data_IF_657529970260
#
_entry.id   IF_657529970260
#
_cell.length_a   1.000
_cell.length_b   1.000
_cell.length_c   1.000
_cell.angle_alpha   90.00
_cell.angle_beta   90.00
_cell.angle_gamma   90.00
#
_symmetry.space_group_name_H-M   'P 1'
#
loop_
_entity.id
_entity.type
_entity.pdbx_description
1 polymer ?
#
# COMPACT_ATOMS: atom_id res chain seq x y z
N UNK A 1 -9.98 -5.49 26.14
CA UNK A 1 -10.94 -4.82 25.21
C UNK A 1 -10.19 -5.69 23.68
N UNK A 2 -10.83 -6.18 22.82
CA UNK A 2 -9.76 -6.85 21.84
C UNK A 2 -9.80 -5.16 20.49
N UNK A 3 -8.67 -5.34 20.24
CA UNK A 3 -8.83 -4.35 19.42
C UNK A 3 -8.63 -5.21 17.96
N UNK A 4 -9.15 -4.96 17.15
CA UNK A 4 -9.10 -5.88 15.86
C UNK A 4 -8.86 -4.78 14.48
N UNK A 5 -7.68 -4.84 14.17
CA UNK A 5 -6.99 -4.35 12.93
C UNK A 5 -7.57 -4.27 11.64
N UNK A 6 -7.95 -3.56 10.45
CA UNK A 6 -8.27 -3.77 9.24
C UNK A 6 -7.22 -2.79 8.57
N UNK A 7 -6.47 -3.54 7.58
CA UNK A 7 -5.87 -2.89 6.36
C UNK A 7 -6.69 -3.13 5.44
N UNK A 8 -7.00 -1.51 5.01
CA UNK A 8 -8.11 -1.11 4.23
C UNK A 8 -7.77 -1.40 2.47
N UNK A 9 -8.72 -1.88 1.52
CA UNK A 9 -7.96 -1.38 0.02
C UNK A 9 -7.61 -0.25 -0.52
N UNK A 10 -7.65 1.13 0.56
CA UNK A 10 -7.01 2.29 -0.22
C UNK A 10 -5.66 2.19 -0.29
N UNK A 11 -5.01 0.99 0.68
CA UNK A 11 -3.49 1.18 0.91
C UNK A 11 -3.06 0.21 -0.61
N UNK A 12 -1.04 0.41 -0.35
CA UNK A 12 -1.01 -0.69 -1.94
C UNK A 12 0.42 -1.32 -0.41
N UNK A 13 0.48 -2.49 -0.36
CA UNK A 13 1.22 -3.17 0.53
C UNK A 13 2.09 -4.30 0.15
N UNK A 14 3.65 -3.96 0.42
CA UNK A 14 4.67 -5.12 -0.13
C UNK A 14 4.75 -6.30 1.10
N UNK A 15 4.58 -7.68 0.29
CA UNK A 15 4.15 -8.56 1.25
C UNK A 15 5.28 -9.09 2.18
N UNK A 16 6.15 -8.93 1.46
CA UNK A 16 8.12 -9.27 2.61
C UNK A 16 7.51 -8.44 3.89
N UNK A 17 7.21 -7.40 3.38
CA UNK A 17 7.68 -6.54 4.83
C UNK A 17 6.39 -6.61 5.93
N UNK A 18 5.51 -6.73 5.09
CA UNK A 18 4.27 -6.78 6.17
C UNK A 18 4.32 -8.52 6.85
N UNK A 19 5.33 -9.15 6.19
CA UNK A 19 5.28 -10.69 7.16
C UNK A 19 6.69 -10.05 8.63
N UNK A 20 7.39 -9.20 8.10
CA UNK A 20 8.63 -8.77 8.69
C UNK A 20 7.81 -8.14 9.58
N UNK A 21 7.17 -6.78 9.90
CA UNK A 21 6.41 -6.84 10.89
C UNK A 21 5.75 -7.34 11.66
N UNK A 22 5.05 -8.26 11.02
CA UNK A 22 4.05 -9.19 11.63
C UNK A 22 4.84 -10.05 12.70
N UNK A 23 6.41 -10.65 12.65
CA UNK A 23 7.35 -11.53 13.16
C UNK A 23 7.98 -10.30 13.97
N UNK A 24 8.60 -8.72 13.71
CA UNK A 24 8.39 -8.13 14.92
C UNK A 24 7.82 -8.15 16.18
N UNK A 25 6.60 -7.51 15.29
CA UNK A 25 5.62 -7.24 16.36
C UNK A 25 5.21 -8.41 17.48
N UNK A 26 5.02 -9.53 17.18
CA UNK A 26 4.47 -11.33 18.05
C UNK A 26 6.46 -11.34 18.58
N UNK A 27 6.94 -10.92 18.34
CA UNK A 27 8.80 -10.83 19.11
C UNK A 27 8.20 -9.94 20.16
N UNK A 28 7.74 -9.02 20.19
CA UNK A 28 7.08 -7.88 21.22
C UNK A 28 6.27 -7.95 22.17
N UNK A 29 5.59 -9.17 22.09
CA UNK A 29 4.42 -10.06 22.57
C UNK A 29 3.16 -9.34 21.97
N UNK A 30 3.16 -8.91 21.02
CA UNK A 30 1.72 -8.66 20.35
C UNK A 30 0.78 -9.62 19.90
N UNK A 31 -0.47 -9.45 19.92
CA UNK A 31 -1.35 -11.17 19.43
C UNK A 31 -1.75 -11.15 17.75
N UNK A 32 -0.76 -10.94 16.87
CA UNK A 32 -0.59 -10.66 15.57
C UNK A 32 -1.68 -11.83 14.69
N UNK A 33 -2.64 -12.10 14.62
CA UNK A 33 -3.79 -13.34 14.10
C UNK A 33 -4.33 -12.91 13.20
N UNK A 34 -5.15 -14.17 12.52
CA UNK A 34 -6.30 -13.40 11.95
C UNK A 34 -7.77 -13.06 12.22
N UNK A 35 -7.70 -13.26 13.54
CA UNK A 35 -9.03 -12.67 14.14
C UNK A 35 -8.58 -11.49 14.87
N UNK A 36 -7.32 -10.74 14.90
CA UNK A 36 -6.85 -9.77 15.50
C UNK A 36 -6.38 -8.65 13.94
N UNK A 37 -5.97 -9.22 13.04
CA UNK A 37 -5.34 -8.17 11.69
C UNK A 37 -6.22 -8.73 10.51
N UNK A 38 -6.77 -7.90 9.81
CA UNK A 38 -7.39 -8.68 8.60
C UNK A 38 -6.77 -7.84 7.48
N UNK A 39 -6.25 -7.91 6.56
CA UNK A 39 -5.57 -7.20 5.40
C UNK A 39 -6.92 -7.62 4.38
N UNK A 40 -6.94 -6.35 3.50
CA UNK A 40 -8.33 -6.51 2.48
C UNK A 40 -7.75 -6.99 1.19
N UNK A 41 -8.94 -8.30 0.87
CA UNK A 41 -8.29 -9.31 -0.28
C UNK A 41 -8.25 -8.86 -1.43
N UNK A 42 -8.10 -7.44 -1.82
CA UNK A 42 -8.76 -6.43 -2.83
C UNK A 42 -7.33 -4.99 -2.43
N UNK A 43 -6.60 -5.36 -1.58
CA UNK A 43 -5.44 -4.66 -1.65
C UNK A 43 -4.43 -4.78 -2.46
N UNK A 44 -3.83 -4.05 -3.46
CA UNK A 44 -2.77 -3.97 -4.21
C UNK A 44 -1.63 -4.26 -3.58
N UNK A 45 -0.73 -5.21 -4.40
CA UNK A 45 1.03 -5.83 -3.90
C UNK A 45 1.77 -4.74 -4.16
N UNK A 46 2.58 -4.36 -3.76
CA UNK A 46 3.81 -3.88 -4.47
C UNK A 46 4.81 -4.98 -3.94
N UNK A 47 5.32 -4.68 -5.73
CA UNK A 47 6.80 -6.16 -5.98
C UNK A 47 8.07 -5.36 -6.74
N UNK A 48 8.56 -6.12 -6.04
CA UNK A 48 9.98 -5.60 -6.38
C UNK A 48 9.93 -4.61 -7.78
N UNK A 49 9.56 -5.45 -8.72
CA UNK A 49 9.28 -4.39 -10.11
C UNK A 49 8.58 -2.77 -10.05
N UNK A 50 7.78 -2.84 -9.46
CA UNK A 50 7.24 -1.35 -8.97
C UNK A 50 8.51 -0.62 -8.15
N UNK A 51 9.56 -1.19 -7.40
CA UNK A 51 10.36 -0.64 -6.94
C UNK A 51 11.68 -0.34 -8.19
N UNK A 52 11.64 -0.98 -8.94
CA UNK A 52 12.86 -0.69 -9.67
C UNK A 52 12.26 0.29 -10.88
N UNK A 53 10.76 -0.07 -11.01
CA UNK A 53 10.40 1.31 -11.70
C UNK A 53 10.41 2.46 -11.02
N UNK A 54 10.26 2.22 -9.95
CA UNK A 54 10.35 3.58 -9.00
C UNK A 54 11.59 4.69 -9.31
N UNK A 55 12.59 3.85 -8.50
CA UNK A 55 13.96 4.21 -8.65
C UNK A 55 14.43 4.56 -10.62
N UNK A 56 13.97 3.95 -11.45
CA UNK A 56 14.54 4.16 -12.66
C UNK A 56 13.83 5.36 -13.10
N UNK A 57 12.53 6.13 -12.56
CA UNK A 57 12.01 6.82 -13.01
C UNK A 57 12.83 8.39 -12.49
N UNK A 58 12.99 8.41 -11.32
CA UNK A 58 13.55 9.04 -10.61
C UNK A 58 15.06 9.33 -10.47
N UNK A 59 15.82 8.07 -11.27
CA UNK A 59 17.26 8.42 -12.24
C UNK A 59 17.05 9.29 -12.87
N UNK A 60 16.27 8.78 -14.20
CA UNK A 60 15.88 9.77 -15.66
C UNK A 60 15.48 11.25 -15.64
N UNK A 61 14.89 11.54 -14.22
CA UNK A 61 14.14 12.73 -13.42
C UNK A 61 15.18 13.53 -13.72
N UNK A 62 16.35 13.27 -13.12
CA UNK A 62 17.54 14.21 -12.74
C UNK A 62 17.22 15.32 -11.46
N UNK A 63 17.73 16.53 -11.91
CA UNK A 63 17.29 17.67 -11.35
C UNK A 63 15.80 17.68 -10.69
N UNK A 64 14.95 17.06 -11.73
CA UNK A 64 13.60 17.39 -11.52
C UNK A 64 13.14 16.11 -10.36
N UNK A 65 13.69 15.69 -9.70
CA UNK A 65 13.05 14.59 -8.68
C UNK A 65 11.97 14.79 -7.93
N UNK A 66 11.07 14.22 -7.83
CA UNK A 66 10.11 14.02 -6.99
C UNK A 66 10.37 13.82 -5.49
N UNK A 67 11.43 12.98 -5.42
CA UNK A 67 12.18 12.74 -4.26
C UNK A 67 11.29 11.39 -3.41
N UNK A 68 10.96 10.84 -4.47
CA UNK A 68 10.07 9.64 -3.70
C UNK A 68 11.20 8.49 -2.79
N UNK A 69 10.18 7.68 -1.91
CA UNK A 69 11.31 6.83 -0.99
C UNK A 69 11.83 5.81 -1.95
N UNK A 70 11.47 5.74 -2.78
CA UNK A 70 11.66 4.22 -3.99
C UNK A 70 11.33 3.04 -3.39
N UNK A 71 10.34 2.80 -2.59
CA UNK A 71 9.48 1.59 -2.36
C UNK A 71 8.47 1.45 -3.46
N UNK A 72 8.15 1.66 -4.65
CA UNK A 72 7.55 1.56 -5.81
C UNK A 72 6.07 1.89 -5.25
N UNK A 73 5.85 2.45 -4.35
CA UNK A 73 4.28 3.29 -4.14
C UNK A 73 3.83 3.62 -5.30
N UNK A 74 4.36 4.70 -5.73
CA UNK A 74 3.84 5.56 -7.13
C UNK A 74 3.10 4.25 -8.18
N UNK A 75 3.92 3.40 -8.47
CA UNK A 75 4.09 2.83 -10.04
C UNK A 75 2.72 1.43 -9.14
N UNK A 76 3.06 0.95 -7.95
CA UNK A 76 1.44 -0.19 -7.67
C UNK A 76 0.51 0.60 -7.82
N UNK A 77 0.22 1.75 -7.47
CA UNK A 77 -0.77 2.70 -7.70
C UNK A 77 -1.53 2.68 -9.07
N UNK A 78 -0.37 3.59 -9.63
CA UNK A 78 -0.77 3.37 -11.27
C UNK A 78 -1.34 2.21 -11.81
N UNK A 79 -0.49 0.88 -11.74
CA UNK A 79 -1.11 -0.18 -11.81
C UNK A 79 -2.97 -0.72 -11.06
N UNK A 80 -2.82 -0.64 -9.78
CA UNK A 80 -4.43 -0.32 -9.52
C UNK A 80 -5.08 0.17 -10.07
N UNK A 81 -4.95 1.55 -10.67
CA UNK A 81 -6.17 2.64 -11.50
C UNK A 81 -6.03 1.72 -12.72
N UNK A 82 -4.95 1.44 -13.17
CA UNK A 82 -4.79 0.80 -14.71
C UNK A 82 -5.10 -0.29 -14.98
N UNK A 83 -5.90 -1.18 -13.51
CA UNK A 83 -6.58 -2.39 -13.42
C UNK A 83 -5.40 -3.69 -13.95
N UNK A 84 -4.60 -3.45 -13.57
CA UNK A 84 -3.50 -4.42 -14.33
C UNK A 84 -2.63 -5.24 -12.56
N UNK A 85 -3.40 -4.65 -11.22
CA UNK A 85 -2.38 -4.45 -10.37
C UNK A 85 -2.54 -5.82 -10.08
N UNK A 86 -1.56 -6.39 -9.04
CA UNK A 86 -1.84 -7.91 -8.62
C UNK A 86 -2.43 -7.40 -6.79
N UNK A 87 -3.75 -8.27 -6.71
CA UNK A 87 -3.93 -8.16 -5.66
C UNK A 87 -3.93 -9.49 -4.23
N UNK A 88 -3.81 -8.74 -3.15
CA UNK A 88 -3.93 -10.09 -1.84
C UNK A 88 -4.03 -11.32 -2.16
N UNK A 89 -5.73 -11.26 -2.52
CA UNK A 89 -6.46 -12.23 -3.08
C UNK A 89 -6.24 -13.11 -4.09
N UNK A 90 -5.20 -12.51 -4.98
CA UNK A 90 -4.87 -13.14 -5.94
C UNK A 90 -4.25 -14.35 -5.85
N UNK A 91 -3.33 -14.56 -4.81
CA UNK A 91 -2.38 -15.34 -4.17
C UNK A 91 -3.43 -16.92 -3.73
N UNK A 92 -4.32 -16.69 -3.97
CA UNK A 92 -5.51 -17.72 -4.10
C UNK A 92 -5.60 -19.07 -5.07
N UNK A 93 -5.24 -18.04 -6.17
CA UNK A 93 -5.14 -19.01 -7.46
C UNK A 93 -3.90 -18.65 -7.97
N UNK A 94 -3.05 -19.93 -8.52
CA UNK A 94 -1.66 -20.00 -9.00
C UNK A 94 -2.17 -19.58 -10.35
N UNK A 95 -2.94 -20.21 -11.02
CA UNK A 95 -3.57 -19.43 -12.44
C UNK A 95 -3.75 -18.45 -12.22
N UNK A 96 -4.49 -17.75 -11.69
CA UNK A 96 -4.84 -16.28 -11.88
C UNK A 96 -3.26 -15.22 -11.67
N UNK A 97 -2.92 -15.65 -10.81
CA UNK A 97 -1.69 -15.02 -10.63
C UNK A 97 -0.66 -15.29 -11.59
N UNK A 98 -0.75 -16.32 -12.72
CA UNK A 98 0.13 -16.41 -13.48
C UNK A 98 -0.04 -15.40 -14.32
N UNK A 99 -1.48 -15.52 -14.63
CA UNK A 99 -1.63 -14.67 -16.27
C UNK A 99 -1.72 -13.40 -15.42
N UNK A 100 -1.38 -12.71 -14.50
CA UNK A 100 -1.57 -11.31 -14.12
C UNK A 100 -0.26 -10.90 -14.14
N UNK A 101 0.60 -12.03 -13.63
CA UNK A 101 2.22 -11.17 -13.80
C UNK A 101 2.67 -11.44 -15.04
N UNK A 102 2.32 -12.24 -15.79
CA UNK A 102 2.60 -11.91 -17.36
C UNK A 102 1.88 -11.13 -18.02
N UNK A 103 1.02 -10.39 -17.52
CA UNK A 103 0.75 -8.84 -18.26
C UNK A 103 1.17 -7.85 -17.16
N UNK A 104 1.56 -8.06 -16.20
CA UNK A 104 2.53 -6.89 -16.20
C UNK A 104 3.82 -6.99 -15.74
N UNK A 105 4.33 -7.67 -16.31
CA UNK A 105 5.82 -7.66 -16.65
C UNK A 105 6.07 -7.23 -18.18
N UNK A 106 4.82 -7.75 -18.87
CA UNK A 106 5.22 -7.13 -20.15
C UNK A 106 4.63 -6.34 -20.53
N UNK A 107 3.91 -5.68 -19.69
CA UNK A 107 3.85 -3.58 -19.94
C UNK A 107 4.52 -2.93 -19.28
N UNK A 108 5.28 -3.56 -18.08
CA UNK A 108 6.59 -2.55 -17.32
C UNK A 108 7.80 -2.68 -18.28
N UNK A 109 8.26 -4.15 -18.84
CA UNK A 109 9.47 -4.35 -19.71
C UNK A 109 9.44 -3.52 -20.83
N UNK A 110 8.56 -3.62 -21.12
CA UNK A 110 8.54 -2.20 -22.40
C UNK A 110 9.51 -0.98 -22.10
N UNK A 111 9.28 -0.30 -21.00
CA UNK A 111 9.49 0.71 -20.60
C UNK A 111 11.05 0.36 -19.91
N UNK A 112 10.85 -0.55 -19.02
CA UNK A 112 12.38 -1.19 -18.37
C UNK A 112 13.72 -1.21 -19.58
N UNK A 113 13.37 -2.25 -20.66
CA UNK A 113 14.27 -2.05 -21.77
C UNK A 113 14.60 -1.10 -22.42
N UNK A 114 13.48 -0.10 -22.47
CA UNK A 114 13.96 1.16 -23.14
C UNK A 114 14.56 2.44 -22.38
N UNK A 115 14.66 2.07 -20.70
CA UNK A 115 15.34 2.55 -19.89
C UNK A 115 16.68 2.15 -19.90
N UNK A 116 16.99 1.13 -20.52
CA UNK A 116 18.16 0.41 -19.95
C UNK A 116 18.41 -0.52 -18.62
N UNK A 117 17.23 -0.75 -18.03
CA UNK A 117 16.96 -1.18 -16.91
C UNK A 117 16.63 -3.15 -16.97
N UNK A 118 17.22 -4.04 -16.52
CA UNK A 118 16.91 -5.15 -16.35
C UNK A 118 15.08 -5.50 -16.48
N UNK A 119 15.26 -6.85 -17.62
CA UNK A 119 13.79 -6.58 -17.57
C UNK A 119 13.20 -7.73 -16.38
N UNK A 120 11.94 -7.58 -16.10
CA UNK A 120 11.86 -8.50 -14.99
C UNK A 120 10.87 -9.71 -15.58
N UNK A 121 11.06 -10.76 -14.98
CA UNK A 121 10.78 -12.21 -14.88
C UNK A 121 9.78 -12.51 -14.32
N UNK A 122 8.48 -12.66 -14.77
CA UNK A 122 7.57 -13.30 -13.95
C UNK A 122 7.40 -14.34 -13.44
N UNK A 123 8.31 -15.52 -13.36
CA UNK A 123 8.69 -16.51 -12.86
C UNK A 123 9.19 -16.32 -11.39
N UNK A 124 10.28 -15.65 -11.62
CA UNK A 124 10.78 -14.78 -10.49
C UNK A 124 9.82 -14.20 -9.24
N UNK A 125 9.40 -13.57 -9.75
CA UNK A 125 8.12 -12.38 -8.84
C UNK A 125 6.99 -13.53 -8.68
N UNK A 126 6.58 -14.65 -9.87
CA UNK A 126 5.73 -15.99 -8.85
C UNK A 126 6.56 -16.77 -7.54
N UNK A 127 7.23 -16.54 -8.02
CA UNK A 127 8.20 -17.77 -7.27
C UNK A 127 8.23 -16.67 -5.46
N UNK A 128 8.35 -15.58 -5.59
CA UNK A 128 9.09 -14.25 -4.02
C UNK A 128 7.40 -14.52 -3.95
N UNK A 129 6.57 -14.37 -4.20
CA UNK A 129 5.20 -14.48 -4.19
C UNK A 129 4.41 -15.61 -3.27
N UNK A 130 4.93 -16.87 -3.89
CA UNK A 130 4.45 -18.30 -3.24
C UNK A 130 4.95 -18.70 -2.19
N UNK A 131 6.55 -18.14 -1.82
CA UNK A 131 7.19 -18.37 -0.70
C UNK A 131 6.20 -17.37 0.37
N UNK A 132 5.54 -16.48 0.29
CA UNK A 132 5.17 -15.82 1.06
C UNK A 132 3.58 -15.88 0.97
N UNK A 133 3.23 -16.18 0.65
CA UNK A 133 1.74 -16.95 0.23
C UNK A 133 0.83 -17.30 1.81
N UNK A 134 1.35 -18.28 2.53
CA UNK A 134 1.00 -18.82 3.34
C UNK A 134 0.97 -18.37 4.98
N UNK A 135 2.13 -17.28 4.77
CA UNK A 135 2.46 -15.98 5.69
C UNK A 135 1.22 -15.36 5.62
N UNK A 136 0.88 -14.41 4.03
CA UNK A 136 -0.12 -13.10 4.13
C UNK A 136 -1.57 -13.56 3.93
N UNK A 137 -1.69 -14.86 3.37
CA UNK A 137 -3.32 -15.08 2.94
C UNK A 137 -4.18 -15.64 4.07
N UNK A 138 -4.01 -16.11 5.46
CA UNK A 138 -4.47 -16.03 6.26
C UNK A 138 -4.86 -14.78 7.02
N UNK A 139 -4.42 -13.77 6.56
CA UNK A 139 -4.94 -12.63 7.40
C UNK A 139 -5.55 -11.92 6.12
N UNK A 140 -6.11 -12.58 4.71
CA UNK A 140 -6.88 -12.15 3.51
C UNK A 140 -8.01 -11.80 3.86
N UNK A 141 -9.24 -11.07 3.93
CA UNK A 141 -10.52 -10.76 4.16
C UNK A 141 -10.83 -9.60 3.73
N UNK A 142 -12.43 -9.67 3.34
CA UNK A 142 -13.25 -8.41 3.29
C UNK A 142 -13.11 -7.42 4.03
N UNK A 143 -12.52 -6.18 3.87
CA UNK A 143 -12.48 -4.81 5.09
C UNK A 143 -13.54 -4.64 5.49
N UNK A 144 -14.96 -4.22 4.43
CA UNK A 144 -15.72 -3.45 4.34
C UNK A 144 -16.89 -4.82 5.04
N UNK A 145 -16.70 -5.69 4.91
CA UNK A 145 -17.40 -7.05 5.77
C UNK A 145 -17.42 -6.20 7.53
N UNK A 146 -16.13 -6.55 7.62
CA UNK A 146 -15.36 -6.16 8.86
C UNK A 146 -15.84 -5.20 9.72
N UNK A 147 -15.61 -4.02 8.73
CA UNK A 147 -16.61 -2.92 8.96
C UNK A 147 -17.98 -2.65 9.13
N UNK A 148 -18.93 -3.62 8.51
CA UNK A 148 -20.21 -3.47 8.57
C UNK A 148 -20.53 -4.72 9.49
N UNK A 149 -19.97 -5.50 9.89
CA UNK A 149 -19.79 -6.23 11.23
C UNK A 149 -19.94 -5.09 12.57
N UNK A 150 -18.98 -4.50 12.21
CA UNK A 150 -18.69 -3.46 13.59
C UNK A 150 -19.53 -2.92 13.97
N UNK A 151 -20.20 -2.06 12.41
CA UNK A 151 -21.22 -0.92 12.58
C UNK A 151 -22.78 -1.96 13.54
N UNK A 152 -22.62 -2.57 12.57
CA UNK A 152 -24.07 -3.42 12.95
C UNK A 152 -24.16 -3.56 15.10
N UNK A 153 -22.94 -3.52 15.10
CA UNK A 153 -22.54 -4.02 16.67
C UNK A 153 -22.13 -2.96 17.32
N UNK A 154 -22.58 -1.86 16.90
CA UNK A 154 -22.56 -0.43 17.65
C UNK A 154 -20.89 -0.36 18.50
N UNK A 155 -19.82 -1.42 17.42
CA UNK A 155 -18.59 -0.97 18.26
C UNK A 155 -17.69 0.31 17.29
N UNK A 156 -17.13 1.09 18.05
CA UNK A 156 -16.31 2.38 17.62
C UNK A 156 -15.16 1.84 16.71
N UNK A 157 -15.24 2.93 15.26
CA UNK A 157 -14.05 2.51 14.38
C UNK A 157 -12.75 3.28 14.45
N UNK A 158 -12.63 3.52 14.36
CA UNK A 158 -11.24 4.41 14.33
C UNK A 158 -10.44 4.52 13.02
N UNK A 159 -10.74 5.27 12.05
CA UNK A 159 -9.67 5.14 10.75
C UNK A 159 -8.56 6.16 10.98
N UNK A 160 -7.63 5.66 10.10
CA UNK A 160 -6.21 6.68 10.18
C UNK A 160 -5.45 6.04 9.42
N UNK A 161 -5.52 7.62 8.53
CA UNK A 161 -4.68 7.63 7.06
C UNK A 161 -3.01 7.64 7.29
N UNK A 162 -2.48 7.50 6.15
CA UNK A 162 -0.84 7.98 5.98
C UNK A 162 -0.61 9.10 5.50
N UNK A 163 -0.06 9.79 5.53
CA UNK A 163 0.80 11.04 5.19
C UNK A 163 0.11 12.14 5.65
N UNK A 164 -0.50 13.00 4.92
CA UNK A 164 -0.80 14.38 5.74
C UNK A 164 -1.50 15.38 4.56
N UNK A 165 -2.18 16.18 4.03
CA UNK A 165 -3.10 16.59 3.23
C UNK A 165 -2.49 17.78 2.39
N UNK A 166 -1.12 18.05 2.63
CA UNK A 166 -0.28 18.84 2.31
C UNK A 166 0.94 17.81 0.94
N UNK A 167 -0.15 16.33 1.00
CA UNK A 167 0.76 15.54 0.11
C UNK A 167 -0.33 14.67 -0.65
N UNK A 168 -1.55 15.08 -0.25
CA UNK A 168 -2.56 14.51 -1.21
C UNK A 168 -2.48 15.07 -2.46
N UNK A 169 -2.93 13.52 -3.55
CA UNK A 169 -2.80 13.48 -4.93
C UNK A 169 -3.32 14.83 -4.96
N UNK A 170 -4.91 15.29 -5.51
CA UNK A 170 -5.46 16.02 -5.78
C UNK A 170 -5.42 17.76 -5.55
N UNK A 171 -5.47 17.63 -3.24
CA UNK A 171 -5.44 19.05 -2.63
C UNK A 171 -4.02 19.29 -2.23
N UNK A 172 -2.85 18.62 -2.68
CA UNK A 172 -1.56 19.12 -1.87
C UNK A 172 -0.65 19.87 -2.55
N UNK A 173 0.44 19.71 -2.68
CA UNK A 173 1.12 20.49 -3.13
C UNK A 173 2.26 19.82 -4.52
N UNK A 174 0.84 19.68 -5.56
CA UNK A 174 1.26 18.61 -6.81
C UNK A 174 2.43 19.71 -7.51
N UNK A 175 3.42 18.53 -8.15
CA UNK A 175 3.83 17.22 -8.31
C UNK A 175 4.40 16.76 -7.22
N UNK A 176 4.78 17.60 -5.91
CA UNK A 176 5.31 16.94 -4.91
C UNK A 176 4.32 16.03 -3.83
N UNK A 177 3.62 14.81 -4.03
CA UNK A 177 2.82 14.59 -3.55
C UNK A 177 3.05 12.93 -3.45
N UNK A 178 1.76 12.53 -2.38
CA UNK A 178 2.15 10.54 -2.52
C UNK A 178 0.98 10.35 -4.09
N UNK A 179 1.11 9.39 -4.23
CA UNK A 179 0.03 8.72 -4.95
C UNK A 179 -1.46 8.42 -4.97
N UNK A 180 -1.72 9.08 -3.66
CA UNK A 180 -3.30 8.09 -3.06
C UNK A 180 -3.85 9.45 -2.58
N UNK A 181 -4.97 9.78 -2.43
CA UNK A 181 -5.88 10.32 -1.34
C UNK A 181 -5.20 10.42 -0.07
N UNK A 182 -4.88 11.83 1.08
CA UNK A 182 -5.05 11.53 1.96
C UNK A 182 -5.71 12.59 3.35
N UNK A 183 -6.86 13.29 2.54
CA UNK A 183 -7.66 13.29 3.15
C UNK A 183 -8.80 12.31 3.61
N UNK A 184 -9.41 13.30 4.97
CA UNK A 184 -10.73 11.91 5.77
C UNK A 184 -12.00 11.65 4.79
N UNK A 185 -12.07 11.69 3.62
CA UNK A 185 -12.81 11.36 2.74
C UNK A 185 -12.65 9.64 2.19
N UNK A 186 -11.35 9.66 2.10
CA UNK A 186 -10.45 8.36 1.88
C UNK A 186 -10.87 7.16 2.35
N UNK A 187 -11.35 7.89 3.60
CA UNK A 187 -11.66 6.53 4.87
C UNK A 187 -12.28 5.62 3.89
N UNK A 188 -13.57 6.17 3.56
CA UNK A 188 -14.67 5.86 3.21
C UNK A 188 -14.27 4.69 1.75
N UNK A 189 -13.55 5.05 1.00
CA UNK A 189 -13.45 4.37 -0.44
C UNK A 189 -12.27 3.54 -0.01
N UNK A 190 -11.67 3.64 1.18
CA UNK A 190 -10.06 3.67 1.01
C UNK A 190 -10.09 2.07 2.49
N UNK A 191 -11.75 2.18 3.18
CA UNK A 191 -11.90 0.84 3.32
C UNK A 191 -13.03 0.18 3.42
N UNK A 192 -13.47 0.79 2.12
CA UNK A 192 -15.25 0.31 1.93
C UNK A 192 -15.88 0.12 2.75
N UNK A 193 -16.46 1.51 2.94
CA UNK A 193 -17.80 1.79 3.96
C UNK A 193 -18.28 3.25 3.41
N UNK A 194 -19.42 3.56 3.95
CA UNK A 194 -20.27 4.07 3.65
C UNK A 194 -19.82 5.61 3.58
N UNK A 195 -19.83 6.89 3.21
CA UNK A 195 -19.66 8.01 3.92
C UNK A 195 -20.39 8.58 4.67
N UNK A 196 -20.99 8.57 5.01
CA UNK A 196 -22.10 8.91 5.88
C UNK A 196 -21.63 7.89 7.69
N UNK A 197 -21.13 7.08 7.33
CA UNK A 197 -20.38 5.84 8.51
C UNK A 197 -19.19 6.45 8.98
N UNK A 198 -18.43 7.78 8.01
CA UNK A 198 -17.52 8.92 9.03
C UNK A 198 -18.29 10.34 9.73
N UNK A 199 -17.98 9.79 10.91
CA UNK A 199 -18.53 11.03 11.93
C UNK A 199 -18.08 12.00 11.93
N UNK A 200 -16.96 11.80 12.87
CA UNK A 200 -16.11 12.76 13.21
C UNK A 200 -14.60 12.93 12.89
N UNK A 201 -14.04 13.84 12.27
CA UNK A 201 -13.24 14.07 11.89
C UNK A 201 -11.84 15.08 12.69
N UNK A 202 -11.16 14.10 12.83
CA UNK A 202 -9.46 14.73 14.05
C UNK A 202 -8.29 15.21 13.10
N UNK A 203 -8.27 16.70 12.70
CA UNK A 203 -7.23 17.19 12.87
C UNK A 203 -5.88 17.14 13.51
N UNK A 204 -5.12 16.87 12.75
CA UNK A 204 -3.65 16.80 13.88
C UNK A 204 -2.49 17.57 12.89
N UNK A 205 -1.70 18.55 13.49
CA UNK A 205 -0.83 19.45 13.38
C UNK A 205 0.24 19.32 14.00
N UNK A 206 1.34 19.40 13.27
CA UNK A 206 2.76 19.29 14.26
C UNK A 206 3.10 20.90 13.96
N UNK A 207 4.04 21.37 14.85
CA UNK A 207 4.66 23.04 14.90
C UNK A 207 5.45 22.99 13.90
N UNK A 208 6.61 21.69 14.01
CA UNK A 208 7.00 21.75 12.24
C UNK A 208 7.43 19.90 11.86
N UNK A 209 8.18 20.06 10.26
CA UNK A 209 8.34 18.60 10.12
C UNK A 209 9.60 18.39 9.28
N UNK A 210 10.35 17.89 9.03
CA UNK A 210 11.32 17.47 8.64
C UNK A 210 10.99 16.70 7.30
N UNK A 211 10.24 16.98 5.85
CA UNK A 211 9.65 15.86 4.57
C UNK A 211 11.22 14.86 4.23
N UNK A 212 11.85 15.94 4.13
CA UNK A 212 13.14 15.19 3.40
C UNK A 212 14.56 16.29 3.78
N UNK A 213 15.68 15.29 3.99
CA UNK A 213 17.01 15.80 4.44
C UNK A 213 17.61 17.12 3.98
N UNK A 214 16.76 18.26 3.91
CA UNK A 214 16.68 19.63 3.71
C UNK A 214 16.69 20.66 4.41
N UNK A 215 16.14 20.31 5.58
CA UNK A 215 16.02 21.39 6.60
C UNK A 215 17.17 20.84 7.79
N UNK A 216 17.91 22.11 7.87
CA UNK A 216 18.87 21.52 9.26
C UNK A 216 18.36 20.95 10.52
N UNK A 217 18.95 19.94 11.26
CA UNK A 217 18.29 19.48 12.42
C UNK A 217 18.37 20.56 13.38
N UNK A 218 17.42 21.24 14.08
CA UNK A 218 17.51 22.04 15.54
C UNK A 218 19.06 21.61 16.23
N UNK A 219 19.07 20.25 15.66
CA UNK A 219 20.88 19.98 16.65
C UNK A 219 21.90 19.94 16.42
N UNK A 220 22.00 20.14 14.87
CA UNK A 220 23.65 20.47 14.16
C UNK A 220 23.81 21.96 14.84
#
# INVERSE_FOLDING_TARGET
MYKRQVIGNGVVIDPAHLVSEIVLLRGQGAEITPQTLVVSDTAALILPLHQAVDAAREALRGAGKIGTTGRGIGPAYEDKVARRAIRLGDLASESTLDAKLQALTAHHNVWLKASGEPEADPAVLKDGLMALRDDVLPFAGQSWRVLEEARANSRRVLFEGAQGVMLDIDHGTYPFVTSSNTVAGQAATGAGTGPTNIGFVLGITKAYTCLLYTSPSPRD
#
